data_IF_026468451715
#
_entry.id   IF_026468451715
#
_cell.length_a   1.000
_cell.length_b   1.000
_cell.length_c   1.000
_cell.angle_alpha   90.00
_cell.angle_beta   90.00
_cell.angle_gamma   90.00
#
_symmetry.space_group_name_H-M   'P 1'
#
loop_
_entity.id
_entity.type
_entity.pdbx_description
1 polymer ?
#
# COMPACT_ATOMS: atom_id res chain seq x y z
N UNK A 1 9.03 -5.14 -8.70
CA UNK A 1 9.03 -4.40 -9.58
C UNK A 1 10.63 -3.92 -10.38
N UNK A 2 10.66 -2.49 -10.63
CA UNK A 2 12.09 -2.26 -11.10
C UNK A 2 13.23 -2.76 -10.33
N UNK A 3 13.08 -2.69 -9.44
CA UNK A 3 14.13 -2.96 -7.98
C UNK A 3 14.74 -4.15 -8.11
N UNK A 4 13.75 -5.04 -8.07
CA UNK A 4 13.69 -6.57 -8.14
C UNK A 4 14.67 -6.78 -8.84
N UNK A 5 15.09 -5.89 -10.47
CA UNK A 5 16.01 -6.08 -11.33
C UNK A 5 17.57 -6.10 -10.96
N UNK A 6 17.63 -5.41 -10.19
CA UNK A 6 18.69 -4.91 -9.63
C UNK A 6 19.33 -5.88 -8.56
N UNK A 7 18.36 -6.37 -7.89
CA UNK A 7 18.78 -7.46 -6.98
C UNK A 7 19.90 -8.66 -7.35
N UNK A 8 20.96 -9.21 -6.48
CA UNK A 8 21.51 -10.53 -7.30
C UNK A 8 20.82 -11.31 -7.27
N UNK A 9 21.09 -12.50 -8.13
CA UNK A 9 19.93 -13.80 -8.62
C UNK A 9 20.10 -14.33 -7.23
N UNK A 10 19.32 -15.01 -6.78
CA UNK A 10 19.46 -15.79 -5.26
C UNK A 10 19.24 -15.39 -4.26
N UNK A 11 18.88 -13.65 -4.51
CA UNK A 11 18.60 -12.97 -2.92
C UNK A 11 17.30 -12.55 -2.65
N UNK A 12 16.75 -12.32 -1.85
CA UNK A 12 15.65 -11.91 -1.63
C UNK A 12 15.11 -10.80 -2.48
N UNK A 13 13.89 -10.65 -3.15
CA UNK A 13 13.53 -9.46 -3.74
C UNK A 13 12.11 -8.86 -3.08
N UNK A 14 11.72 -10.13 -1.91
CA UNK A 14 10.64 -9.15 -1.15
C UNK A 14 10.89 -9.63 0.12
N UNK A 15 10.51 -8.58 1.17
CA UNK A 15 10.66 -9.05 2.35
C UNK A 15 9.21 -8.94 3.26
N UNK A 16 8.73 -10.37 3.76
CA UNK A 16 7.44 -10.03 4.52
C UNK A 16 7.92 -10.06 6.32
N UNK A 17 8.37 -8.83 6.33
CA UNK A 17 9.05 -8.55 7.76
C UNK A 17 7.86 -8.58 9.12
N UNK A 18 6.62 -8.81 8.95
CA UNK A 18 5.95 -9.07 9.76
C UNK A 18 5.09 -10.55 9.50
N UNK A 19 5.19 -11.40 8.56
CA UNK A 19 4.53 -12.26 8.41
C UNK A 19 4.67 -13.34 9.75
N UNK A 20 5.87 -13.48 10.25
CA UNK A 20 6.34 -14.27 10.98
C UNK A 20 5.77 -13.87 12.31
N UNK A 21 5.71 -12.90 12.64
CA UNK A 21 4.94 -12.43 13.95
C UNK A 21 3.42 -12.38 13.90
N UNK A 22 2.74 -12.43 12.65
CA UNK A 22 1.47 -12.28 12.45
C UNK A 22 1.21 -14.06 12.32
N UNK A 23 1.73 -14.84 11.66
CA UNK A 23 1.80 -16.29 11.90
C UNK A 23 1.95 -16.85 13.42
N UNK A 24 2.96 -15.96 14.12
CA UNK A 24 3.58 -16.60 15.80
C UNK A 24 2.11 -16.05 16.51
N UNK A 25 1.16 -15.36 16.12
CA UNK A 25 0.22 -14.26 16.87
C UNK A 25 -1.16 -15.05 16.06
N UNK A 26 -1.66 -15.93 15.68
CA UNK A 26 -2.33 -16.59 14.73
C UNK A 26 -3.16 -15.61 13.76
N UNK A 27 -2.67 -14.38 13.64
CA UNK A 27 -3.50 -12.62 12.91
C UNK A 27 -3.68 -13.25 11.74
N UNK A 28 -4.05 -14.22 10.79
CA UNK A 28 -3.71 -14.69 9.65
C UNK A 28 -4.67 -13.66 8.52
N UNK A 29 -5.40 -12.40 9.34
CA UNK A 29 -6.68 -12.04 8.79
C UNK A 29 -4.96 -10.41 8.26
N UNK A 30 -4.64 -10.55 8.76
CA UNK A 30 -3.11 -9.36 8.82
C UNK A 30 -2.32 -9.67 8.22
N UNK A 31 -2.01 -11.11 8.29
CA UNK A 31 -0.65 -11.47 7.24
C UNK A 31 -1.71 -11.97 6.55
N UNK A 32 -2.67 -12.19 5.55
CA UNK A 32 -3.33 -12.27 4.48
C UNK A 32 -3.31 -11.14 3.82
N UNK A 33 -3.54 -9.56 4.46
CA UNK A 33 -3.58 -8.27 3.64
C UNK A 33 -2.16 -7.71 3.61
N UNK A 34 -1.18 -8.38 4.07
CA UNK A 34 0.38 -7.86 3.76
C UNK A 34 0.60 -8.63 3.19
N UNK A 35 0.24 -9.96 2.58
CA UNK A 35 0.76 -10.84 1.40
C UNK A 35 0.01 -9.96 0.16
N UNK A 36 -1.05 -9.68 0.47
CA UNK A 36 -1.97 -8.94 -0.96
C UNK A 36 -1.21 -8.27 -1.33
N UNK A 37 -0.73 -6.75 -0.27
CA UNK A 37 -0.03 -5.76 -0.47
C UNK A 37 1.36 -5.55 -0.96
N UNK A 38 2.05 -7.12 -0.73
CA UNK A 38 3.36 -6.97 -0.68
C UNK A 38 3.53 -7.33 -2.63
N UNK A 39 2.88 -8.71 -2.79
CA UNK A 39 2.19 -9.11 -4.17
C UNK A 39 1.78 -8.11 -4.93
N UNK A 40 0.97 -7.23 -4.69
CA UNK A 40 0.19 -6.24 -5.40
C UNK A 40 1.69 -5.23 -6.04
N UNK A 41 2.80 -4.89 -5.07
CA UNK A 41 4.01 -4.20 -5.25
C UNK A 41 4.97 -5.22 -6.05
N UNK A 42 4.76 -6.26 -6.30
CA UNK A 42 5.22 -7.43 -7.16
C UNK A 42 4.92 -7.15 -8.58
N UNK A 43 3.51 -7.19 -8.81
CA UNK A 43 2.94 -6.68 -10.00
C UNK A 43 2.73 -4.99 -10.71
N UNK A 44 3.80 -4.77 -9.70
CA UNK A 44 3.71 -3.31 -10.09
C UNK A 44 2.74 -2.02 -9.71
N UNK A 45 1.88 -2.29 -8.79
CA UNK A 45 0.95 -1.12 -7.89
C UNK A 45 1.82 -0.42 -7.02
N UNK A 46 1.63 0.61 -6.70
CA UNK A 46 2.32 1.20 -6.01
C UNK A 46 1.13 2.03 -4.83
N UNK A 47 2.11 2.78 -3.73
CA UNK A 47 1.11 3.10 -2.81
C UNK A 47 0.04 3.92 -3.09
N UNK A 48 -1.00 3.31 -2.84
CA UNK A 48 -3.20 4.17 -3.40
C UNK A 48 -2.64 5.54 -2.64
N UNK A 49 -2.38 5.56 -1.25
CA UNK A 49 -2.14 7.20 -0.32
C UNK A 49 -1.38 8.54 -1.22
N UNK A 50 -0.52 7.52 -2.02
CA UNK A 50 0.16 8.86 -2.92
C UNK A 50 -0.24 9.16 -4.04
N UNK A 51 -1.22 8.74 -4.35
CA UNK A 51 -2.21 8.92 -5.78
C UNK A 51 -2.32 10.31 -5.82
N UNK A 52 -1.68 11.07 -6.98
CA UNK A 52 -2.13 12.38 -6.96
C UNK A 52 -3.84 13.12 -6.92
N UNK A 53 -4.61 12.43 -7.29
CA UNK A 53 -6.13 12.83 -6.92
C UNK A 53 -6.61 12.44 -5.60
N UNK A 54 -6.07 11.93 -4.67
CA UNK A 54 -5.79 11.65 -3.02
C UNK A 54 -6.07 12.94 -2.71
N UNK A 55 -7.70 12.80 -1.58
CA UNK A 55 -7.91 14.17 -1.05
C UNK A 55 -7.74 14.09 0.52
N UNK A 56 -6.30 13.73 0.78
CA UNK A 56 -6.48 13.51 2.24
C UNK A 56 -6.12 15.14 2.86
N UNK A 57 -6.41 15.81 3.47
CA UNK A 57 -6.01 17.33 3.69
C UNK A 57 -5.19 16.52 5.45
N UNK A 58 -3.87 17.12 5.05
CA UNK A 58 -3.00 15.88 5.97
C UNK A 58 -2.83 17.48 7.36
N UNK A 59 -2.51 16.62 8.69
CA UNK A 59 -2.57 17.55 9.52
C UNK A 59 -1.36 17.32 10.20
N UNK A 60 -0.01 17.92 9.15
CA UNK A 60 1.15 18.47 9.26
C UNK A 60 1.39 18.31 10.87
N UNK A 61 1.13 19.26 11.69
CA UNK A 61 1.24 19.18 13.08
C UNK A 61 1.34 17.74 14.29
N UNK A 62 0.19 17.61 13.45
CA UNK A 62 0.18 15.97 14.32
C UNK A 62 1.04 14.87 13.82
N UNK A 63 1.60 15.00 12.77
CA UNK A 63 2.22 14.13 12.03
C UNK A 63 4.03 14.48 12.61
N UNK A 64 4.47 15.80 12.37
CA UNK A 64 5.37 16.01 13.00
C UNK A 64 5.89 15.63 14.29
N UNK A 65 4.81 16.04 15.11
CA UNK A 65 4.53 15.83 16.78
C UNK A 65 5.15 13.76 17.05
N UNK A 66 3.97 13.08 16.21
CA UNK A 66 4.36 12.02 16.12
C UNK A 66 5.05 11.07 15.46
N UNK A 67 5.82 11.63 14.56
CA UNK A 67 6.71 10.64 13.33
C UNK A 67 8.31 11.08 13.78
N UNK A 68 8.37 12.73 13.93
CA UNK A 68 9.62 13.21 14.62
C UNK A 68 9.99 13.38 15.90
N UNK A 69 9.18 13.71 16.68
CA UNK A 69 9.30 13.97 17.72
C UNK A 69 9.15 13.19 19.05
N UNK A 70 8.12 11.76 18.74
CA UNK A 70 7.76 10.74 19.23
C UNK A 70 8.58 9.43 18.56
N UNK A 71 8.97 9.30 17.48
CA UNK A 71 9.34 8.12 17.15
C UNK A 71 10.94 8.41 16.80
N UNK A 72 11.16 9.57 16.56
CA UNK A 72 12.63 10.59 15.81
C UNK A 72 13.29 9.99 14.34
N UNK A 73 12.02 9.85 13.22
CA UNK A 73 11.65 9.97 12.20
C UNK A 73 12.80 11.00 11.67
N UNK A 74 12.90 11.16 10.40
CA UNK A 74 13.90 12.57 9.77
C UNK A 74 12.08 13.03 9.34
N UNK A 75 12.04 13.88 9.29
CA UNK A 75 11.12 14.89 8.80
C UNK A 75 10.82 14.51 6.87
N UNK A 76 11.79 14.52 5.94
CA UNK A 76 12.26 14.42 4.91
C UNK A 76 11.54 13.03 4.70
N UNK A 77 11.27 11.89 5.45
CA UNK A 77 11.41 10.29 5.22
C UNK A 77 9.52 10.43 5.65
N UNK A 78 8.95 11.35 6.39
CA UNK A 78 7.88 11.48 6.77
C UNK A 78 7.17 11.88 5.41
N UNK A 79 7.81 13.06 4.87
CA UNK A 79 7.47 13.84 3.33
C UNK A 79 7.37 12.46 2.06
N UNK A 80 8.36 11.64 2.11
CA UNK A 80 8.23 10.65 0.91
C UNK A 80 7.66 9.46 1.69
N UNK A 81 7.50 9.26 2.79
CA UNK A 81 6.07 8.24 2.78
C UNK A 81 4.55 8.81 2.63
N UNK A 82 4.16 9.74 2.72
CA UNK A 82 3.17 10.27 2.83
C UNK A 82 2.65 10.86 2.43
N UNK A 83 3.24 12.27 1.89
CA UNK A 83 3.08 13.50 1.15
C UNK A 83 3.33 13.57 0.22
N UNK A 84 4.55 12.98 -0.81
CA UNK A 84 4.70 12.90 -1.87
C UNK A 84 3.63 12.29 -2.85
N UNK A 85 3.42 13.08 -3.47
CA UNK A 85 2.21 12.73 -5.10
C UNK A 85 3.21 12.42 -6.39
N UNK A 86 2.73 10.73 -5.83
CA UNK A 86 3.47 10.25 -7.91
C UNK A 86 3.05 11.43 -8.94
N UNK A 87 4.02 10.96 -9.74
CA UNK A 87 3.52 11.97 -11.30
C UNK A 87 2.66 10.95 -12.20
N UNK A 88 2.19 11.61 -13.12
CA UNK A 88 1.74 10.86 -14.57
C UNK A 88 2.82 10.59 -15.28
N UNK A 89 3.94 10.84 -14.99
CA UNK A 89 5.24 10.96 -16.40
C UNK A 89 5.41 9.16 -16.02
N UNK A 90 5.81 8.73 -14.92
CA UNK A 90 6.27 7.55 -14.72
C UNK A 90 4.96 6.39 -14.23
N UNK A 91 3.95 7.07 -14.15
CA UNK A 91 2.54 6.02 -13.95
C UNK A 91 1.64 6.02 -14.32
N UNK A 92 0.97 5.25 -14.75
CA UNK A 92 -0.89 5.08 -15.07
C UNK A 92 -1.72 4.80 -13.27
N UNK A 93 -2.11 5.94 -13.78
CA UNK A 93 -3.64 6.20 -12.82
C UNK A 93 -4.76 5.22 -13.14
N UNK A 94 -5.85 5.06 -12.37
CA UNK A 94 -6.97 4.50 -12.31
C UNK A 94 -7.19 5.74 -11.46
N UNK A 95 -9.03 6.05 -11.21
CA UNK A 95 -9.05 6.72 -10.03
C UNK A 95 -8.94 6.33 -9.12
N UNK A 96 -8.58 6.89 -7.85
CA UNK A 96 -8.49 7.17 -6.50
C UNK A 96 -9.71 6.43 -5.68
N UNK A 97 -8.56 5.05 -5.06
CA UNK A 97 -9.20 4.06 -4.58
C UNK A 97 -9.17 4.09 -2.95
N UNK A 98 -9.95 4.46 -2.06
CA UNK A 98 -9.22 4.84 -0.49
C UNK A 98 -9.52 3.13 0.12
N UNK A 99 -10.39 2.14 -0.68
CA UNK A 99 -10.13 0.63 -0.16
C UNK A 99 -9.32 -0.15 -0.57
N UNK A 100 -8.49 0.36 -1.14
CA UNK A 100 -7.37 -0.31 -1.78
C UNK A 100 -6.65 -1.10 -0.72
N UNK A 101 -6.21 -2.69 -1.17
CA UNK A 101 -4.85 -2.90 -0.38
C UNK A 101 -3.60 -2.40 0.05
N UNK A 102 -3.62 -1.80 -1.25
CA UNK A 102 -2.55 -0.60 -1.27
C UNK A 102 -2.21 0.45 -0.78
N UNK A 103 -3.71 1.26 -0.06
CA UNK A 103 -3.69 2.58 0.50
C UNK A 103 -3.25 1.78 1.74
N UNK A 104 -2.01 2.89 2.50
CA UNK A 104 -2.11 3.04 3.89
C UNK A 104 -3.11 2.74 5.01
N UNK A 105 -3.41 2.64 6.03
CA UNK A 105 -4.42 2.98 6.67
C UNK A 105 -3.91 4.23 7.47
N UNK A 106 -4.88 5.41 7.58
CA UNK A 106 -4.91 6.87 7.80
C UNK A 106 -5.69 7.21 9.36
N UNK A 107 -4.53 7.40 10.16
CA UNK A 107 -5.49 7.53 11.50
C UNK A 107 -6.20 8.79 11.21
N UNK A 108 -7.38 9.04 12.19
CA UNK A 108 -8.08 10.18 12.00
C UNK A 108 -7.15 11.70 12.93
N UNK A 109 -6.43 11.01 13.86
CA UNK A 109 -5.71 12.32 13.63
C UNK A 109 -4.42 13.19 13.32
N UNK A 110 -3.93 12.25 11.83
CA UNK A 110 -3.21 12.60 11.17
C UNK A 110 -4.34 13.64 9.86
N UNK A 111 -5.25 13.75 10.29
CA UNK A 111 -6.18 14.68 9.29
C UNK A 111 -6.77 15.81 9.72
N UNK A 112 -7.05 17.13 9.20
CA UNK A 112 -7.13 18.26 9.86
C UNK A 112 -9.29 18.10 9.36
N UNK A 113 -9.63 17.51 8.43
CA UNK A 113 -10.94 16.90 7.96
C UNK A 113 -10.88 15.61 7.70
N UNK A 114 -12.14 15.24 7.86
CA UNK A 114 -12.78 13.85 7.01
C UNK A 114 -12.48 13.08 8.22
N UNK A 115 -12.92 11.81 7.49
CA UNK A 115 -12.65 10.27 8.56
C UNK A 115 -11.06 9.95 8.33
N UNK A 116 -10.53 8.70 8.77
CA UNK A 116 -9.25 8.08 9.06
C UNK A 116 -9.43 7.44 7.45
N UNK A 117 -8.60 6.38 7.17
CA UNK A 117 -8.85 5.61 6.27
C UNK A 117 -8.76 4.73 6.42
N UNK A 118 -9.68 3.16 6.78
CA UNK A 118 -9.53 1.74 7.64
C UNK A 118 -8.34 1.44 6.76
N UNK A 119 -7.55 -0.24 7.87
CA UNK A 119 -7.09 -0.72 7.23
C UNK A 119 -7.78 -1.86 5.97
N UNK A 120 -7.20 -1.96 4.86
CA UNK A 120 -7.83 -3.17 3.66
C UNK A 120 -7.27 -4.27 3.93
N UNK A 121 -8.22 -4.88 4.38
CA UNK A 121 -8.12 -6.76 4.44
C UNK A 121 -8.01 -7.38 3.37
N UNK A 122 -8.30 -6.81 1.94
CA UNK A 122 -8.93 -7.55 0.79
C UNK A 122 -8.27 -6.83 -0.29
N UNK A 123 -8.13 -7.31 -1.98
CA UNK A 123 -8.35 -6.39 -3.17
C UNK A 123 -9.50 -6.03 -2.92
N UNK A 124 -9.82 -4.47 -3.26
CA UNK A 124 -10.64 -3.71 -4.30
C UNK A 124 -11.28 -4.19 -5.27
N UNK A 125 -12.40 -4.00 -5.92
CA UNK A 125 -12.82 -4.02 -7.06
C UNK A 125 -11.68 -3.38 -8.03
N UNK A 126 -11.61 -2.29 -7.56
CA UNK A 126 -9.84 -1.16 -8.63
C UNK A 126 -8.74 -2.10 -8.27
N UNK A 127 -8.44 -2.75 -7.45
CA UNK A 127 -7.13 -3.36 -7.44
C UNK A 127 -7.18 -4.92 -8.32
N UNK A 128 -8.17 -5.22 -8.61
CA UNK A 128 -8.76 -6.32 -9.85
C UNK A 128 -8.44 -5.84 -10.84
N UNK A 129 -8.89 -4.87 -11.42
CA UNK A 129 -9.05 -4.24 -12.38
C UNK A 129 -7.77 -3.62 -13.24
N UNK A 130 -7.30 -3.10 -12.07
CA UNK A 130 -5.82 -2.53 -12.91
C UNK A 130 -4.93 -3.81 -12.47
N UNK A 131 -4.75 -4.94 -12.24
CA UNK A 131 -3.91 -5.97 -12.60
C UNK A 131 -4.48 -6.49 -13.79
N UNK A 132 -5.83 -6.95 -13.85
CA UNK A 132 -6.56 -7.51 -15.13
C UNK A 132 -5.91 -6.58 -16.50
N UNK A 133 -5.68 -5.22 -16.47
CA UNK A 133 -5.47 -4.71 -17.49
C UNK A 133 -4.10 -4.59 -17.61
N UNK A 134 -3.14 -4.56 -16.76
CA UNK A 134 -1.47 -4.64 -16.77
C UNK A 134 -1.55 -5.77 -17.31
N UNK A 135 -1.99 -7.13 -17.26
CA UNK A 135 -1.87 -8.48 -17.14
C UNK A 135 -2.81 -9.06 -18.01
N UNK A 136 -3.14 -8.30 -19.37
CA UNK A 136 -4.58 -9.05 -20.32
C UNK A 136 -4.44 -10.72 -20.73
N UNK A 137 -5.49 -11.35 -20.51
CA UNK A 137 -5.60 -12.45 -21.01
C UNK A 137 -4.50 -13.75 -19.96
N UNK A 138 -3.79 -12.97 -19.08
CA UNK A 138 -3.58 -13.76 -18.43
C UNK A 138 -4.16 -14.31 -16.81
N UNK A 139 -5.38 -13.82 -16.68
CA UNK A 139 -6.12 -13.60 -15.19
C UNK A 139 -7.25 -14.28 -15.79
N UNK A 140 -7.79 -15.80 -16.50
CA UNK A 140 -9.04 -16.45 -16.38
C UNK A 140 -9.32 -15.97 -15.37
N UNK A 141 -10.88 -15.54 -15.41
CA UNK A 141 -12.26 -15.05 -14.83
C UNK A 141 -12.60 -16.11 -12.94
N UNK A 142 -11.52 -17.09 -13.23
CA UNK A 142 -11.24 -18.11 -11.86
C UNK A 142 -10.06 -18.10 -11.16
N UNK A 143 -9.76 -16.87 -10.32
CA UNK A 143 -9.48 -16.82 -9.33
C UNK A 143 -10.37 -17.11 -8.18
N UNK A 144 -10.52 -18.38 -7.94
CA UNK A 144 -11.14 -18.93 -6.74
C UNK A 144 -10.09 -18.30 -5.80
N UNK A 145 -10.11 -17.46 -4.89
CA UNK A 145 -9.20 -17.47 -3.43
C UNK A 145 -10.49 -18.48 -2.64
N UNK A 146 -10.07 -19.10 -2.40
CA UNK A 146 -11.13 -20.36 -1.26
C UNK A 146 -11.47 -19.00 -0.02
N UNK A 147 -12.55 -18.99 -0.05
CA UNK A 147 -13.64 -18.22 1.61
C UNK A 147 -13.30 -19.29 2.45
N UNK A 148 -11.83 -18.76 3.33
CA UNK A 148 -11.83 -19.35 4.56
C UNK A 148 -12.49 -18.74 5.73
#
# INVERSE_FOLDING_TARGET
GAVAKQVRRGSATMRLGWAQWAFDNDDLINLRALVLHEFGHALGLVHEHLHPANTLDWNLSAMRAYYVDTLGWKWGDVERTWLTRLDDANHFFRPYNSPSVMHYPVERRFLLSGAGVPFAWNLSGADRDVVADLYPGKISNKIYLPVV
#
